data_IF_713995355648
#
_entry.id   IF_713995355648
#
_cell.length_a   1.000
_cell.length_b   1.000
_cell.length_c   1.000
_cell.angle_alpha   90.00
_cell.angle_beta   90.00
_cell.angle_gamma   90.00
#
_symmetry.space_group_name_H-M   'P 1'
#
loop_
_entity.id
_entity.type
_entity.pdbx_description
1 polymer ?
#
# COMPACT_ATOMS: atom_id res chain seq x y z
N UNK A 1 -39.19 8.71 23.15
CA UNK A 1 -39.05 7.72 21.41
C UNK A 1 -39.14 6.36 22.07
N UNK A 2 -39.86 5.56 21.14
CA UNK A 2 -39.82 4.27 21.70
C UNK A 2 -38.60 3.55 20.80
N UNK A 3 -38.37 2.33 21.37
CA UNK A 3 -36.91 1.76 21.27
C UNK A 3 -37.27 1.08 20.14
N UNK A 4 -38.43 1.31 18.92
CA UNK A 4 -38.67 0.94 17.67
C UNK A 4 -37.80 2.57 16.63
N UNK A 5 -38.10 3.65 17.19
CA UNK A 5 -37.76 4.39 16.24
C UNK A 5 -36.24 4.84 15.88
N UNK A 6 -35.62 4.51 17.21
CA UNK A 6 -34.50 4.13 18.09
C UNK A 6 -33.53 3.35 16.85
N UNK A 7 -33.67 2.32 17.04
CA UNK A 7 -33.31 1.16 15.97
C UNK A 7 -33.53 1.42 14.14
N UNK A 8 -34.45 2.62 13.53
CA UNK A 8 -34.88 2.25 12.17
C UNK A 8 -33.44 4.00 12.09
N UNK A 9 -33.26 4.59 12.88
CA UNK A 9 -32.65 5.87 12.77
C UNK A 9 -31.21 5.32 13.06
N UNK A 10 -30.35 4.18 13.67
CA UNK A 10 -29.67 3.95 13.69
C UNK A 10 -29.03 3.19 12.13
N UNK A 11 -30.59 2.37 11.89
CA UNK A 11 -29.87 1.58 10.39
C UNK A 11 -29.99 2.38 9.23
N UNK A 12 -31.01 3.61 9.19
CA UNK A 12 -30.36 4.42 8.37
C UNK A 12 -29.33 5.18 7.80
N UNK A 13 -28.69 5.36 9.35
CA UNK A 13 -27.08 6.32 9.73
C UNK A 13 -26.24 5.09 9.23
N UNK A 14 -26.35 4.01 9.35
CA UNK A 14 -25.31 2.71 8.91
C UNK A 14 -25.49 2.70 7.52
N UNK A 15 -26.54 2.71 6.40
CA UNK A 15 -27.06 2.41 5.56
C UNK A 15 -26.43 3.27 4.61
N UNK A 16 -26.63 4.83 5.11
CA UNK A 16 -25.77 6.16 4.76
C UNK A 16 -24.35 6.10 4.59
N UNK A 17 -23.83 5.56 5.20
CA UNK A 17 -22.42 5.88 5.84
C UNK A 17 -21.97 4.46 4.60
N UNK A 18 -22.44 3.23 4.30
CA UNK A 18 -22.12 2.52 3.84
C UNK A 18 -22.36 2.71 2.23
N UNK A 19 -23.46 3.59 1.77
CA UNK A 19 -23.80 4.03 0.72
C UNK A 19 -23.01 5.31 -0.08
N UNK A 20 -22.45 5.95 1.40
CA UNK A 20 -21.42 6.80 0.60
C UNK A 20 -20.23 6.13 0.74
N UNK A 21 -19.97 5.48 1.54
CA UNK A 21 -18.57 5.04 1.08
C UNK A 21 -18.30 3.75 -0.26
N UNK A 22 -19.15 3.37 -0.41
CA UNK A 22 -19.20 2.71 -2.19
C UNK A 22 -19.18 3.48 -2.95
N UNK A 23 -20.27 4.96 -2.96
CA UNK A 23 -20.15 5.58 -3.88
C UNK A 23 -18.81 6.28 -4.25
N UNK A 24 -17.99 6.92 -3.09
CA UNK A 24 -17.40 7.48 -2.81
C UNK A 24 -15.86 6.56 -3.98
N UNK A 25 -15.64 5.13 -3.86
CA UNK A 25 -15.10 4.20 -4.08
C UNK A 25 -15.22 4.33 -5.87
N UNK A 26 -16.04 4.18 -5.83
CA UNK A 26 -16.44 4.56 -7.82
C UNK A 26 -16.23 5.75 -8.26
N UNK A 27 -15.98 6.82 -7.39
CA UNK A 27 -15.64 8.52 -7.84
C UNK A 27 -14.43 8.12 -8.11
N UNK A 28 -13.66 7.19 -7.26
CA UNK A 28 -12.08 7.66 -7.11
C UNK A 28 -11.57 5.98 -7.15
N UNK A 29 -11.42 5.35 -8.65
CA UNK A 29 -10.68 4.16 -8.75
C UNK A 29 -9.20 4.03 -8.61
N UNK A 30 -9.07 3.58 -7.95
CA UNK A 30 -7.08 3.24 -7.93
C UNK A 30 -7.08 2.37 -9.32
N UNK A 31 -6.08 3.29 -10.49
CA UNK A 31 -5.29 2.60 -11.48
C UNK A 31 -4.41 2.31 -11.19
N UNK A 32 -4.05 1.36 -11.99
CA UNK A 32 -2.38 0.56 -12.06
C UNK A 32 -2.15 1.38 -13.58
N UNK A 33 -1.05 2.55 -13.47
CA UNK A 33 -0.85 3.14 -14.83
C UNK A 33 0.52 2.34 -15.60
N UNK A 34 1.25 2.08 -14.79
CA UNK A 34 2.45 1.47 -14.71
C UNK A 34 2.90 0.11 -13.78
N UNK A 35 3.73 -1.00 -14.17
CA UNK A 35 4.36 -2.10 -13.66
C UNK A 35 5.81 -2.01 -13.83
N UNK A 36 6.82 -2.03 -13.03
CA UNK A 36 8.00 -2.12 -13.36
C UNK A 36 8.88 -3.30 -12.42
N UNK A 37 10.01 -3.06 -12.56
CA UNK A 37 10.78 -3.14 -11.14
C UNK A 37 11.75 -2.77 -11.34
N UNK A 38 12.31 -2.94 -10.14
CA UNK A 38 13.44 -1.87 -9.48
C UNK A 38 14.68 -3.08 -8.89
N UNK A 39 16.00 -3.53 -8.85
CA UNK A 39 16.76 -3.60 -8.83
C UNK A 39 17.44 -2.85 -7.33
N UNK A 40 17.00 -3.58 -5.56
CA UNK A 40 17.32 -3.23 -4.25
C UNK A 40 18.70 -3.65 -4.07
N UNK A 41 19.88 -3.10 -3.75
CA UNK A 41 20.68 -3.92 -3.32
C UNK A 41 20.54 -3.31 -1.78
N UNK A 42 20.87 -3.79 -0.74
CA UNK A 42 21.13 -3.81 0.82
C UNK A 42 22.13 -2.92 1.16
N UNK A 43 22.31 -2.31 2.49
CA UNK A 43 23.17 -1.10 3.13
C UNK A 43 24.33 -2.23 3.25
N UNK A 44 24.33 -3.75 3.68
CA UNK A 44 25.39 -4.15 3.99
C UNK A 44 26.32 -4.67 3.48
N UNK A 45 27.74 -4.40 3.56
CA UNK A 45 28.78 -5.12 2.76
C UNK A 45 28.58 -6.55 2.74
N UNK A 46 28.54 -6.83 1.59
CA UNK A 46 27.88 -8.02 0.83
C UNK A 46 26.40 -8.46 0.65
N UNK A 47 26.00 -7.54 0.41
CA UNK A 47 24.30 -7.30 0.22
C UNK A 47 23.94 -7.79 -1.03
N UNK A 48 22.94 -9.00 -0.79
CA UNK A 48 22.30 -9.60 -2.08
C UNK A 48 21.38 -8.88 -2.45
N UNK A 49 21.50 -8.37 -3.76
CA UNK A 49 20.43 -7.73 -4.97
C UNK A 49 19.41 -8.15 -5.30
N UNK A 50 18.24 -8.11 -4.93
CA UNK A 50 16.76 -8.12 -5.06
C UNK A 50 15.93 -7.29 -5.90
N UNK A 51 15.15 -7.98 -6.86
CA UNK A 51 14.50 -7.62 -8.01
C UNK A 51 13.24 -7.32 -7.23
N UNK A 52 12.86 -5.87 -6.52
CA UNK A 52 11.06 -5.59 -6.76
C UNK A 52 10.08 -4.83 -7.50
N UNK A 53 9.28 -5.38 -7.22
CA UNK A 53 8.23 -4.93 -8.38
C UNK A 53 7.74 -3.41 -7.93
N UNK A 54 7.84 -2.39 -8.72
CA UNK A 54 7.07 -1.01 -8.54
C UNK A 54 6.17 -1.25 -9.33
N UNK A 55 4.79 -0.06 -9.10
CA UNK A 55 4.34 0.02 -9.60
C UNK A 55 3.63 1.45 -9.64
N UNK A 56 3.30 2.55 -10.44
CA UNK A 56 2.60 3.46 -10.24
C UNK A 56 1.04 3.65 -10.55
N UNK A 57 -0.22 4.23 -9.57
CA UNK A 57 -1.09 4.05 -9.25
C UNK A 57 -1.74 5.65 -9.43
N UNK A 58 -2.59 5.64 -10.20
CA UNK A 58 -3.35 6.86 -10.17
C UNK A 58 -4.67 7.00 -9.13
N UNK A 59 -4.72 7.53 -8.05
CA UNK A 59 -5.80 8.09 -7.07
C UNK A 59 -6.28 9.09 -7.24
N UNK A 60 -7.26 9.54 -7.42
CA UNK A 60 -7.99 10.62 -8.15
C UNK A 60 -7.31 11.76 -8.40
N UNK A 61 -7.08 11.33 -9.76
CA UNK A 61 -6.01 12.20 -10.54
C UNK A 61 -4.16 12.50 -10.48
N UNK A 62 -4.54 12.17 -8.66
CA UNK A 62 -2.87 11.95 -8.71
C UNK A 62 -2.25 10.77 -8.35
N UNK A 63 -0.88 10.82 -9.25
CA UNK A 63 -0.45 9.74 -9.43
C UNK A 63 0.71 9.50 -8.03
N UNK A 64 0.98 8.15 -7.90
CA UNK A 64 2.22 7.59 -6.64
C UNK A 64 2.45 6.27 -7.10
N UNK A 65 3.79 6.59 -6.76
CA UNK A 65 4.57 5.29 -7.09
C UNK A 65 4.44 4.35 -5.77
N UNK A 66 4.43 2.92 -6.12
CA UNK A 66 5.03 1.87 -5.14
C UNK A 66 6.28 1.13 -5.30
N UNK A 67 6.29 0.50 -4.57
CA UNK A 67 7.08 -0.70 -4.22
C UNK A 67 6.38 -1.51 -3.46
N UNK A 68 6.78 -2.94 -3.95
CA UNK A 68 6.32 -4.35 -3.35
C UNK A 68 7.52 -5.16 -2.63
N UNK A 69 7.45 -4.68 -1.05
CA UNK A 69 7.84 -5.48 -0.26
C UNK A 69 7.99 -6.45 -0.07
N UNK A 70 8.93 -7.68 -0.11
CA UNK A 70 9.04 -9.25 -0.18
C UNK A 70 7.73 -9.67 0.89
N UNK A 71 7.21 -9.03 2.16
CA UNK A 71 5.78 -9.44 3.11
C UNK A 71 4.76 -9.01 2.28
N UNK A 72 4.70 -8.88 0.74
CA UNK A 72 3.67 -8.71 0.31
C UNK A 72 2.58 -6.88 0.34
N UNK A 73 3.33 -6.38 1.29
CA UNK A 73 2.97 -4.91 1.41
C UNK A 73 3.65 -4.30 0.27
N UNK A 74 2.97 -2.93 -0.18
CA UNK A 74 3.18 -1.71 -1.03
C UNK A 74 3.26 -0.49 -0.31
N UNK A 75 4.36 -0.05 -0.53
CA UNK A 75 4.78 1.54 0.22
C UNK A 75 4.62 2.24 -0.97
N UNK A 76 4.66 3.64 -0.34
CA UNK A 76 4.48 4.98 -1.39
C UNK A 76 5.95 5.36 -1.26
N UNK A 77 6.57 5.60 -2.69
CA UNK A 77 7.92 5.94 -3.20
C UNK A 77 7.76 7.14 -3.70
N UNK A 78 7.94 7.99 -3.22
CA UNK A 78 7.83 9.60 -3.22
C UNK A 78 9.43 9.83 -4.69
N UNK A 79 9.33 9.26 -5.64
CA UNK A 79 10.24 9.15 -6.92
C UNK A 79 11.48 8.42 -6.34
N UNK A 80 11.56 7.82 -5.08
CA UNK A 80 13.17 6.94 -5.17
C UNK A 80 12.48 5.91 -4.85
N UNK A 81 12.22 4.89 -5.16
CA UNK A 81 11.39 3.44 -4.41
C UNK A 81 12.82 2.42 -4.23
N UNK A 82 13.99 2.77 -4.42
CA UNK A 82 15.14 1.67 -4.19
C UNK A 82 15.53 2.69 -2.71
N UNK A 83 15.44 3.94 -2.73
CA UNK A 83 15.84 4.40 -1.20
C UNK A 83 14.68 3.86 -0.22
N UNK A 84 13.06 3.95 -0.43
CA UNK A 84 12.12 3.77 0.59
C UNK A 84 12.01 2.49 1.00
N UNK A 85 12.55 1.21 -0.13
CA UNK A 85 12.41 -0.36 0.04
C UNK A 85 14.01 -0.38 0.93
N UNK A 86 14.96 0.21 1.33
CA UNK A 86 15.71 0.26 1.79
C UNK A 86 15.10 0.56 3.35
N UNK A 87 15.31 1.51 3.77
CA UNK A 87 14.73 2.56 4.83
C UNK A 87 13.52 1.45 5.67
N UNK A 88 12.55 1.22 5.03
CA UNK A 88 11.59 0.39 4.88
C UNK A 88 12.01 -1.06 5.64
N UNK A 89 13.27 -1.65 4.82
CA UNK A 89 13.57 -3.22 4.85
C UNK A 89 14.51 -3.50 5.62
N UNK A 90 14.69 -2.62 6.78
CA UNK A 90 16.03 -2.62 7.63
C UNK A 90 15.47 -4.05 8.18
N UNK A 91 14.52 -4.01 9.32
CA UNK A 91 14.07 -5.40 9.60
C UNK A 91 14.08 -7.10 8.96
N UNK A 92 14.01 -6.38 7.97
CA UNK A 92 13.47 -7.49 6.82
C UNK A 92 14.76 -8.21 6.09
N UNK A 93 16.02 -6.93 5.76
CA UNK A 93 17.55 -7.39 5.33
C UNK A 93 18.18 -7.70 6.73
N UNK A 94 17.87 -7.57 7.78
CA UNK A 94 18.69 -8.58 8.91
C UNK A 94 18.15 -9.75 8.95
N UNK A 95 16.90 -10.15 9.21
CA UNK A 95 16.30 -11.56 8.53
C UNK A 95 17.02 -12.14 7.60
N UNK A 96 17.07 -11.89 6.35
CA UNK A 96 17.64 -12.55 5.16
C UNK A 96 19.06 -13.22 5.93
N UNK A 97 19.73 -11.94 6.06
CA UNK A 97 21.32 -12.06 6.32
C UNK A 97 21.34 -13.14 7.84
N UNK A 98 20.42 -13.49 8.52
CA UNK A 98 19.85 -14.29 9.53
C UNK A 98 19.75 -15.98 9.13
N UNK A 99 18.94 -16.02 8.18
CA UNK A 99 18.56 -17.43 7.66
C UNK A 99 19.69 -17.80 6.44
N UNK A 100 20.57 -16.67 6.31
CA UNK A 100 21.53 -17.50 5.51
C UNK A 100 22.70 -17.97 5.96
N UNK A 101 23.13 -18.12 7.54
CA UNK A 101 23.90 -18.39 8.05
C UNK A 101 23.42 -19.78 9.18
#
# INVERSE_FOLDING_TARGET
MSGRTMAFLMATLVFGVLAFGLWYQKQHPRRIISEGQIRVTSKSAGATAMTLKTRDIEVNGARYSEVEMPNGTWIGCQGDCATAAREAGDEFWKKLERERH
#
